data_IF_060124766562
#
_entry.id   IF_060124766562
#
_cell.length_a   1.000
_cell.length_b   1.000
_cell.length_c   1.000
_cell.angle_alpha   90.00
_cell.angle_beta   90.00
_cell.angle_gamma   90.00
#
_symmetry.space_group_name_H-M   'P 1'
#
loop_
_entity.id
_entity.type
_entity.pdbx_description
1 polymer ?
#
# COMPACT_ATOMS: atom_id res chain seq x y z
N UNK A 1 1.88 11.96 -7.83
CA UNK A 1 3.08 11.55 -8.14
C UNK A 1 4.35 12.51 -7.81
N UNK A 2 5.43 12.03 -7.23
CA UNK A 2 6.67 12.81 -7.35
C UNK A 2 7.58 11.78 -7.99
N UNK A 3 8.57 12.49 -9.02
CA UNK A 3 9.73 11.59 -9.34
C UNK A 3 11.09 11.32 -8.52
N UNK A 4 11.19 10.17 -8.89
CA UNK A 4 12.12 9.83 -7.78
C UNK A 4 13.56 10.56 -7.18
N UNK A 5 14.27 11.79 -8.51
CA UNK A 5 15.25 13.14 -8.81
C UNK A 5 14.52 13.98 -7.37
N UNK A 6 13.00 13.73 -7.44
CA UNK A 6 12.71 14.77 -6.58
C UNK A 6 12.93 15.13 -5.44
N UNK A 7 13.82 13.78 -4.33
CA UNK A 7 14.38 14.11 -3.53
C UNK A 7 14.01 12.92 -2.67
N UNK A 8 13.70 11.39 -3.55
CA UNK A 8 13.83 10.09 -2.92
C UNK A 8 15.14 9.56 -3.07
N UNK A 9 15.76 9.40 -2.09
CA UNK A 9 17.42 8.68 -1.74
C UNK A 9 17.09 7.16 -1.28
N UNK A 10 16.04 6.46 -0.92
CA UNK A 10 16.08 4.88 -1.32
C UNK A 10 14.46 4.85 -1.25
N UNK A 11 14.34 3.07 -1.50
CA UNK A 11 12.95 2.36 -0.84
C UNK A 11 12.56 3.04 -0.04
N UNK A 12 11.08 3.15 0.23
CA UNK A 12 10.52 2.79 1.21
C UNK A 12 8.74 2.65 1.09
N UNK A 13 8.07 1.95 1.98
CA UNK A 13 6.97 1.80 1.89
C UNK A 13 6.22 2.17 2.92
N UNK A 14 4.46 3.10 3.12
CA UNK A 14 4.03 3.20 3.95
C UNK A 14 2.84 2.98 3.79
N UNK A 15 2.34 1.89 4.74
CA UNK A 15 0.88 1.71 4.59
C UNK A 15 0.43 2.51 5.78
N UNK A 16 -1.11 2.75 5.30
CA UNK A 16 -2.12 3.79 6.19
C UNK A 16 -3.65 2.86 6.14
N UNK A 17 -4.36 2.92 7.12
CA UNK A 17 -5.40 2.27 6.93
C UNK A 17 -6.34 3.48 7.73
N UNK A 18 -7.53 3.66 7.18
CA UNK A 18 -7.93 4.84 7.74
C UNK A 18 -9.45 4.52 8.36
N UNK A 19 -9.90 5.03 9.26
CA UNK A 19 -11.24 4.83 10.67
C UNK A 19 -12.36 4.72 9.17
N UNK A 20 -12.51 5.48 8.27
CA UNK A 20 -13.66 6.07 7.81
C UNK A 20 -12.86 6.16 6.47
N UNK A 21 -13.73 5.68 5.33
CA UNK A 21 -13.74 6.14 3.54
C UNK A 21 -13.72 7.39 3.85
N UNK A 22 -12.61 7.46 2.47
CA UNK A 22 -12.67 9.22 1.77
C UNK A 22 -12.40 8.70 0.69
N UNK A 23 -13.31 9.85 0.08
CA UNK A 23 -13.98 9.67 -1.77
C UNK A 23 -12.43 10.61 -2.47
N UNK A 24 -11.54 10.15 -2.73
CA UNK A 24 -10.69 10.73 -3.92
C UNK A 24 -10.90 10.64 -5.25
N UNK A 25 -12.14 10.86 -5.55
CA UNK A 25 -12.33 11.06 -7.08
C UNK A 25 -12.00 9.51 -7.79
N UNK A 26 -12.12 8.56 -7.31
CA UNK A 26 -11.65 7.57 -7.52
C UNK A 26 -12.85 6.13 -7.97
N UNK A 27 -13.81 6.49 -9.07
CA UNK A 27 -14.77 5.52 -9.51
C UNK A 27 -14.14 3.80 -8.97
N UNK A 28 -14.94 3.39 -8.48
CA UNK A 28 -14.71 1.89 -8.87
C UNK A 28 -14.17 1.58 -7.38
N UNK A 29 -13.49 2.63 -6.84
CA UNK A 29 -12.00 2.79 -5.68
C UNK A 29 -12.81 2.74 -4.38
N UNK A 30 -13.80 4.27 -4.39
CA UNK A 30 -14.37 5.10 -3.12
C UNK A 30 -15.40 4.09 -2.67
N UNK A 31 -15.60 4.43 -1.14
CA UNK A 31 -14.17 5.48 -0.39
C UNK A 31 -13.22 4.63 -0.13
N UNK A 32 -12.21 5.31 -0.14
CA UNK A 32 -10.78 5.03 0.38
C UNK A 32 -10.96 4.78 1.93
N UNK A 33 -9.86 3.50 2.48
CA UNK A 33 -9.99 3.09 3.27
C UNK A 33 -8.35 2.80 3.60
N UNK A 34 -7.77 2.00 2.65
CA UNK A 34 -6.61 1.49 2.50
C UNK A 34 -5.80 2.53 1.71
N UNK A 35 -4.57 3.09 2.07
CA UNK A 35 -3.50 3.75 1.32
C UNK A 35 -2.18 3.17 1.45
N UNK A 36 -1.54 3.06 0.40
CA UNK A 36 -0.08 2.40 0.29
C UNK A 36 0.88 3.42 -0.60
N UNK A 37 1.51 3.66 0.14
CA UNK A 37 2.60 5.29 -0.17
C UNK A 37 3.80 4.30 -0.36
N UNK A 38 4.40 4.85 -1.93
CA UNK A 38 5.95 4.01 -1.85
C UNK A 38 6.91 5.11 -2.35
N UNK A 39 7.97 5.16 -2.47
CA UNK A 39 8.94 5.64 -2.38
C UNK A 39 9.95 5.33 -3.25
N UNK A 40 10.29 5.38 -4.38
CA UNK A 40 11.08 4.19 -5.15
C UNK A 40 12.70 5.31 -5.13
N UNK A 41 13.89 5.20 -5.28
CA UNK A 41 14.90 5.68 -5.47
C UNK A 41 15.42 5.76 -6.75
N UNK A 42 14.60 4.88 -7.99
CA UNK A 42 14.76 4.64 -9.05
C UNK A 42 13.96 4.53 -9.92
N UNK A 43 13.29 4.41 -11.30
CA UNK A 43 11.88 4.07 -12.11
C UNK A 43 12.21 2.68 -12.07
N UNK A 44 13.19 1.96 -11.83
CA UNK A 44 13.11 -0.30 -11.98
C UNK A 44 13.00 -0.13 -10.02
N UNK A 45 13.88 0.01 -8.89
CA UNK A 45 13.63 -0.03 -7.97
C UNK A 45 12.25 -0.95 -7.45
N UNK A 46 11.06 -0.66 -7.98
CA UNK A 46 9.59 -0.54 -7.33
C UNK A 46 8.86 -1.17 -8.27
N UNK A 47 9.28 -1.95 -8.99
CA UNK A 47 8.70 -2.77 -9.97
C UNK A 47 8.25 -4.08 -9.57
N UNK A 48 9.39 -4.75 -8.66
CA UNK A 48 8.82 -6.16 -7.95
C UNK A 48 7.76 -5.83 -6.85
N UNK A 49 8.42 -4.66 -5.86
CA UNK A 49 7.53 -4.36 -4.74
C UNK A 49 5.90 -4.01 -5.46
N UNK A 50 5.87 -3.28 -6.58
CA UNK A 50 4.47 -3.17 -7.11
C UNK A 50 3.82 -4.35 -7.62
N UNK A 51 4.76 -5.43 -8.03
CA UNK A 51 4.34 -7.08 -8.27
C UNK A 51 3.48 -7.30 -7.33
N UNK A 52 4.42 -7.15 -6.06
CA UNK A 52 3.68 -7.77 -4.58
C UNK A 52 2.76 -7.51 -3.61
N UNK A 53 2.17 -6.33 -3.65
CA UNK A 53 1.67 -5.30 -4.04
C UNK A 53 0.15 -5.80 -4.71
N UNK A 54 0.24 -5.85 -5.76
CA UNK A 54 -0.79 -5.93 -6.56
C UNK A 54 -1.55 -7.67 -6.42
N UNK A 55 -0.22 -8.87 -6.10
CA UNK A 55 -1.11 -10.28 -5.24
C UNK A 55 -1.54 -10.17 -3.68
N UNK A 56 -1.11 -9.03 -3.22
CA UNK A 56 -1.63 -8.36 -2.20
C UNK A 56 -3.40 -8.26 -2.19
N UNK A 57 -3.48 -7.40 -3.08
CA UNK A 57 -4.98 -6.65 -3.66
C UNK A 57 -5.37 -7.75 -4.22
N UNK A 58 -5.50 -8.52 -4.94
CA UNK A 58 -6.36 -9.21 -5.36
C UNK A 58 -6.85 -10.29 -4.33
N UNK A 59 -6.18 -10.64 -3.38
CA UNK A 59 -6.39 -11.33 -2.41
C UNK A 59 -7.44 -10.75 -0.90
N UNK A 60 -8.74 -10.73 -1.27
CA UNK A 60 -9.78 -9.82 -0.82
C UNK A 60 -10.03 -10.09 0.72
N UNK A 61 -9.35 -11.35 1.49
CA UNK A 61 -9.15 -12.15 2.50
C UNK A 61 -7.84 -11.14 3.29
N UNK A 62 -6.94 -11.57 2.56
CA UNK A 62 -6.15 -10.35 3.37
C UNK A 62 -6.04 -8.82 3.18
N UNK A 63 -6.49 -8.27 2.14
CA UNK A 63 -7.12 -7.26 2.64
C UNK A 63 -7.92 -6.57 3.49
N UNK A 64 -8.98 -7.58 3.28
CA UNK A 64 -9.79 -7.54 4.67
C UNK A 64 -9.33 -7.77 6.15
N UNK A 65 -8.24 -8.48 6.33
CA UNK A 65 -7.54 -8.55 7.53
C UNK A 65 -6.71 -7.73 7.67
N UNK A 66 -6.47 -6.98 6.74
CA UNK A 66 -4.97 -5.89 6.42
C UNK A 66 -6.05 -4.59 7.45
N UNK A 67 -7.45 -4.17 6.84
CA UNK A 67 -8.48 -3.20 7.43
C UNK A 67 -8.88 -2.91 8.98
N UNK A 68 -9.20 -5.07 9.30
CA UNK A 68 -9.40 -5.06 10.45
C UNK A 68 -8.44 -5.15 11.59
N UNK A 69 -7.18 -5.04 10.98
CA UNK A 69 -5.96 -5.09 12.32
C UNK A 69 -5.85 -4.05 13.48
N UNK A 70 -5.63 -4.33 14.67
CA UNK A 70 -5.74 -3.72 15.41
C UNK A 70 -4.28 -3.04 15.94
N UNK A 71 -3.35 -4.12 15.01
CA UNK A 71 -1.86 -3.59 15.76
C UNK A 71 -1.37 -3.45 14.24
N UNK A 72 0.03 -3.05 14.42
CA UNK A 72 0.83 -3.17 13.49
C UNK A 72 1.13 -4.12 13.63
N UNK A 73 1.44 -5.37 14.38
CA UNK A 73 2.09 -6.07 13.81
C UNK A 73 1.68 -7.78 12.93
N UNK A 74 0.33 -7.10 13.68
CA UNK A 74 -1.07 -7.81 12.65
C UNK A 74 -0.83 -8.02 11.55
N UNK A 75 -0.81 -6.98 10.72
CA UNK A 75 -0.32 -6.14 9.41
C UNK A 75 0.87 -6.78 9.07
N UNK A 76 1.78 -6.29 9.94
CA UNK A 76 3.41 -7.19 9.07
C UNK A 76 3.18 -8.95 9.38
N UNK A 77 2.81 -9.34 9.71
CA UNK A 77 2.00 -10.73 9.38
C UNK A 77 1.71 -11.00 8.47
N UNK A 78 0.49 -10.69 7.72
CA UNK A 78 -0.24 -10.77 6.72
C UNK A 78 1.01 -10.46 5.61
N UNK A 79 1.58 -9.00 5.47
CA UNK A 79 2.49 -8.72 4.65
C UNK A 79 3.92 -9.88 4.50
N UNK A 80 4.20 -10.13 5.66
CA UNK A 80 5.30 -11.57 5.38
C UNK A 80 4.62 -12.54 4.44
N UNK A 81 3.75 -12.77 3.98
CA UNK A 81 2.71 -13.68 2.52
C UNK A 81 3.53 -13.09 1.72
N UNK A 82 4.10 -12.15 1.41
CA UNK A 82 4.27 -11.66 -0.12
C UNK A 82 5.38 -10.93 -0.27
#
# INVERSE_FOLDING_TARGET
>A
HARPEDGVNRLGLALTVLKEGVNFDSEGNDPVRLLITLAASDGDSHVETIAQLAELFMNEEDVAAIMAADTKDDILRILARY
#
